data_IF_976006614344
#
_entry.id   IF_976006614344
#
_cell.length_a   1.000
_cell.length_b   1.000
_cell.length_c   1.000
_cell.angle_alpha   90.00
_cell.angle_beta   90.00
_cell.angle_gamma   90.00
#
_symmetry.space_group_name_H-M   'P 1'
#
loop_
_entity.id
_entity.type
_entity.pdbx_description
1 polymer ?
#
# COMPACT_ATOMS: atom_id res chain seq x y z
N UNK A 1 -6.28 -19.01 -10.88
CA UNK A 1 -5.54 -20.12 -10.26
C UNK A 1 -3.85 -19.65 -9.78
N UNK A 2 -3.19 -18.58 -10.45
CA UNK A 2 -1.81 -18.13 -10.16
C UNK A 2 -1.63 -17.39 -9.00
N UNK A 3 -2.83 -16.53 -8.82
CA UNK A 3 -2.76 -15.72 -7.73
C UNK A 3 -3.37 -16.48 -6.18
N UNK A 4 -4.13 -17.29 -6.22
CA UNK A 4 -4.58 -18.18 -5.08
C UNK A 4 -3.10 -19.32 -5.12
N UNK A 5 -2.65 -19.20 -6.20
CA UNK A 5 -1.81 -20.34 -5.94
C UNK A 5 -0.02 -19.65 -4.56
N UNK A 6 0.13 -18.22 -5.32
CA UNK A 6 1.20 -17.45 -5.20
C UNK A 6 0.84 -16.95 -3.58
N UNK A 7 -0.66 -16.43 -3.19
CA UNK A 7 -1.03 -16.20 -1.80
C UNK A 7 -0.84 -17.63 -0.86
N UNK A 8 -1.33 -19.02 -1.03
CA UNK A 8 -1.55 -20.36 -0.73
C UNK A 8 -0.08 -20.56 -0.08
N UNK A 9 0.83 -20.38 -1.02
CA UNK A 9 2.47 -21.13 -1.36
C UNK A 9 3.05 -20.13 -0.39
N UNK A 10 2.51 -18.71 0.17
CA UNK A 10 3.22 -18.14 1.16
C UNK A 10 2.99 -18.65 1.99
N UNK A 11 4.48 -18.78 3.03
CA UNK A 11 4.46 -18.95 4.17
C UNK A 11 4.51 -17.39 5.58
N UNK A 12 3.19 -17.49 6.08
CA UNK A 12 3.17 -16.08 6.69
C UNK A 12 3.69 -16.52 8.22
N UNK A 13 4.01 -17.41 8.76
CA UNK A 13 5.07 -17.74 9.43
C UNK A 13 6.24 -17.14 9.89
N UNK A 14 6.94 -16.68 8.93
CA UNK A 14 8.28 -16.30 9.19
C UNK A 14 8.10 -14.57 9.50
N UNK A 15 6.62 -14.39 9.58
CA UNK A 15 6.29 -12.90 10.13
C UNK A 15 6.12 -12.89 11.18
N UNK A 16 5.85 -14.06 12.05
CA UNK A 16 5.60 -14.02 13.22
C UNK A 16 6.34 -13.27 14.55
N UNK A 17 5.27 -12.55 15.10
CA UNK A 17 6.27 -11.20 16.05
C UNK A 17 6.79 -12.21 17.13
N UNK A 18 6.21 -13.53 17.24
CA UNK A 18 6.50 -14.24 18.78
C UNK A 18 7.71 -15.20 18.61
N UNK A 19 8.24 -14.99 17.69
CA UNK A 19 9.48 -15.58 17.21
C UNK A 19 10.88 -14.62 16.99
N UNK A 20 11.54 -14.31 17.21
CA UNK A 20 12.64 -13.39 17.95
C UNK A 20 13.65 -13.71 16.75
N UNK A 21 13.81 -14.36 15.81
CA UNK A 21 14.43 -15.09 15.11
C UNK A 21 13.68 -14.11 13.47
N UNK A 22 12.21 -14.13 13.55
CA UNK A 22 11.66 -13.55 12.43
C UNK A 22 11.27 -12.29 12.04
N UNK A 23 12.00 -11.35 13.07
CA UNK A 23 12.23 -10.03 13.41
C UNK A 23 12.58 -9.32 11.76
N UNK A 24 14.12 -9.97 11.52
CA UNK A 24 13.97 -9.07 9.96
C UNK A 24 12.87 -9.46 9.21
N UNK A 25 11.89 -9.87 8.76
CA UNK A 25 10.42 -9.99 7.98
C UNK A 25 9.91 -9.03 8.00
N UNK A 26 9.57 -9.27 9.58
CA UNK A 26 9.02 -8.18 10.11
C UNK A 26 8.93 -6.34 10.06
N UNK A 27 10.07 -6.15 10.33
CA UNK A 27 10.83 -4.91 10.10
C UNK A 27 10.96 -4.64 8.37
N UNK A 28 11.36 -5.79 7.23
CA UNK A 28 11.11 -5.40 6.30
C UNK A 28 9.25 -4.81 5.89
N UNK A 29 8.55 -6.30 6.49
CA UNK A 29 7.29 -5.90 5.70
C UNK A 29 6.86 -4.92 6.46
N UNK A 30 6.90 -4.03 7.74
CA UNK A 30 6.80 -2.64 8.06
C UNK A 30 7.15 -1.75 7.10
N UNK A 31 8.12 -1.86 6.80
CA UNK A 31 9.40 -0.76 6.01
C UNK A 31 8.43 -0.72 4.59
N UNK A 32 8.22 -1.69 3.84
CA UNK A 32 7.61 -1.85 3.10
C UNK A 32 6.43 -1.07 2.56
N UNK A 33 5.50 -1.07 4.04
CA UNK A 33 4.18 -0.99 4.01
C UNK A 33 4.06 0.66 4.16
N UNK A 34 4.80 1.31 4.76
CA UNK A 34 5.57 3.15 5.14
C UNK A 34 5.76 3.08 4.41
N UNK A 35 6.77 2.64 3.61
CA UNK A 35 7.44 3.13 2.06
C UNK A 35 6.03 3.61 1.19
N UNK A 36 5.40 2.66 1.04
CA UNK A 36 4.32 2.41 0.08
C UNK A 36 3.16 3.17 0.39
N UNK A 37 2.49 3.59 1.30
CA UNK A 37 1.76 4.27 2.11
C UNK A 37 2.58 6.11 1.99
N UNK A 38 3.70 6.00 2.18
CA UNK A 38 3.88 7.87 2.55
C UNK A 38 4.34 7.84 0.86
N UNK A 39 5.06 6.97 0.09
CA UNK A 39 5.13 7.48 -1.31
C UNK A 39 4.08 7.33 -2.20
N UNK A 40 3.16 6.83 -2.24
CA UNK A 40 1.48 7.16 -2.58
C UNK A 40 1.02 8.59 -2.30
N UNK A 41 0.60 9.12 -0.93
CA UNK A 41 0.29 10.04 -0.58
C UNK A 41 0.77 11.37 -1.14
N UNK A 42 2.16 11.44 -0.76
CA UNK A 42 3.19 12.22 -1.61
C UNK A 42 2.91 12.13 -3.10
N UNK A 43 2.69 11.45 -3.54
CA UNK A 43 2.71 11.62 -5.52
C UNK A 43 1.20 12.34 -5.53
N UNK A 44 -0.05 12.40 -4.61
CA UNK A 44 -1.00 13.07 -4.76
C UNK A 44 -0.78 14.20 -4.21
N UNK A 45 -0.07 14.59 -3.88
CA UNK A 45 0.13 16.13 -3.33
C UNK A 45 1.20 16.90 -4.11
N UNK A 46 2.03 16.01 -4.98
CA UNK A 46 2.86 16.93 -6.10
C UNK A 46 1.82 17.30 -7.74
N UNK A 47 0.50 16.99 -7.13
CA UNK A 47 -0.35 16.73 -8.97
C UNK A 47 -1.03 18.66 -8.56
N UNK A 48 0.50 19.25 -9.34
CA UNK A 48 -0.28 21.13 -9.26
C UNK A 48 -0.82 21.20 -10.55
N UNK A 49 -2.12 22.16 -10.89
CA UNK A 49 -2.58 22.74 -11.57
C UNK A 49 -4.20 22.05 -11.89
N UNK A 50 -4.58 21.69 -10.87
CA UNK A 50 -6.34 21.74 -10.60
C UNK A 50 -6.79 22.19 -9.88
N UNK A 51 -7.53 22.93 -9.53
CA UNK A 51 -8.51 23.90 -8.90
C UNK A 51 -9.81 22.70 -8.63
N UNK A 52 -9.90 22.81 -7.20
CA UNK A 52 -11.29 21.89 -6.69
C UNK A 52 -10.77 19.76 -6.45
N UNK A 53 -9.60 19.42 -6.99
CA UNK A 53 -9.37 18.05 -6.64
C UNK A 53 -8.87 17.95 -5.36
N UNK A 54 -9.27 17.04 -4.38
CA UNK A 54 -8.89 16.29 -3.40
C UNK A 54 -7.67 15.95 -3.58
N UNK A 55 -6.25 16.01 -3.44
CA UNK A 55 -5.32 15.33 -3.68
C UNK A 55 -4.92 14.57 -2.82
N UNK A 56 -5.94 14.72 -1.52
CA UNK A 56 -5.48 13.24 -0.83
C UNK A 56 -5.77 12.29 -1.23
N UNK A 57 -6.92 12.39 -1.52
CA UNK A 57 -7.99 11.34 -2.23
C UNK A 57 -7.13 10.54 -3.44
N UNK A 58 -6.63 11.44 -4.27
CA UNK A 58 -5.68 11.02 -5.70
C UNK A 58 -4.52 9.80 -4.87
N UNK A 59 -3.76 10.43 -4.11
CA UNK A 59 -2.52 9.68 -3.37
C UNK A 59 -3.31 8.71 -2.81
N UNK A 60 -4.16 8.57 -1.59
CA UNK A 60 -4.77 7.39 -1.03
C UNK A 60 -5.41 6.42 -2.09
N UNK A 61 -6.05 6.80 -3.13
CA UNK A 61 -6.50 6.10 -3.81
C UNK A 61 -5.34 5.74 -5.05
N UNK A 62 -4.30 5.28 -4.58
CA UNK A 62 -3.38 5.29 -5.26
C UNK A 62 -2.31 4.15 -4.65
N UNK A 63 -2.84 4.21 -3.24
CA UNK A 63 -2.39 2.89 -2.04
C UNK A 63 -2.46 1.81 -2.45
N UNK A 64 -4.30 1.31 -2.63
CA UNK A 64 -3.91 -0.44 -2.67
C UNK A 64 -3.28 -1.27 -3.77
N UNK A 65 -2.12 -1.90 -3.63
CA UNK A 65 -1.11 -2.99 -4.52
C UNK A 65 -2.22 -3.85 -4.75
N UNK A 66 -1.91 -4.03 -6.49
CA UNK A 66 -3.22 -5.31 -6.57
C UNK A 66 -1.85 -6.27 -7.07
N UNK A 67 -2.91 -6.57 -8.38
CA UNK A 67 -2.24 -7.96 -8.89
C UNK A 67 -0.36 -8.23 -9.06
N UNK A 68 -0.09 -7.27 -9.97
CA UNK A 68 1.42 -6.81 -10.03
C UNK A 68 2.00 -6.87 -8.73
N UNK A 69 1.93 -6.38 -7.71
CA UNK A 69 2.76 -7.13 -7.01
C UNK A 69 2.95 -8.41 -6.27
N UNK A 70 1.92 -9.03 -6.58
CA UNK A 70 1.56 -10.54 -6.50
C UNK A 70 2.12 -11.20 -8.23
N UNK A 71 2.65 -10.80 -8.59
CA UNK A 71 2.94 -10.77 -10.06
C UNK A 71 4.77 -10.96 -9.75
N UNK A 72 5.23 -9.80 -9.19
CA UNK A 72 6.36 -9.55 -8.93
C UNK A 72 6.61 -10.81 -7.38
N UNK A 73 6.14 -11.00 -6.90
CA UNK A 73 6.26 -11.77 -5.58
C UNK A 73 6.54 -13.37 -6.28
N UNK A 74 5.46 -14.04 -7.40
CA UNK A 74 5.13 -15.14 -7.73
C UNK A 74 7.17 -15.45 -8.52
N UNK A 75 7.21 -14.21 -9.46
CA UNK A 75 8.29 -13.95 -10.12
C UNK A 75 9.46 -14.26 -9.31
N UNK A 76 9.55 -13.40 -8.38
CA UNK A 76 11.17 -13.26 -7.53
C UNK A 76 11.14 -14.46 -6.64
N UNK A 77 10.27 -15.25 -6.30
CA UNK A 77 10.47 -16.57 -5.96
C UNK A 77 10.33 -17.72 -6.84
N UNK A 78 10.36 -17.43 -7.81
CA UNK A 78 10.50 -18.28 -8.71
C UNK A 78 11.75 -18.58 -9.28
N UNK A 79 12.54 -17.38 -9.37
CA UNK A 79 14.05 -17.14 -9.72
C UNK A 79 14.54 -17.35 -8.49
N UNK A 80 14.21 -17.50 -7.18
CA UNK A 80 15.32 -17.29 -6.04
C UNK A 80 15.70 -15.79 -6.22
N UNK A 81 15.29 -15.05 -6.61
CA UNK A 81 15.71 -13.72 -5.75
C UNK A 81 15.11 -13.23 -4.74
N UNK A 82 14.28 -13.44 -4.35
CA UNK A 82 12.84 -13.33 -2.98
C UNK A 82 13.72 -14.87 -2.00
N UNK A 83 14.26 -14.30 -0.37
CA UNK A 83 13.81 -15.20 0.30
C UNK A 83 12.73 -15.08 0.87
N UNK A 84 12.46 -16.32 1.38
CA UNK A 84 10.74 -16.86 1.86
C UNK A 84 10.54 -15.08 3.11
N UNK A 85 11.10 -14.55 3.81
CA UNK A 85 11.08 -13.57 4.84
C UNK A 85 10.83 -12.31 3.90
N UNK A 86 11.59 -12.03 2.42
CA UNK A 86 10.62 -10.72 1.57
C UNK A 86 9.46 -11.55 1.05
N UNK A 87 9.49 -12.79 0.31
CA UNK A 87 8.09 -12.87 -0.56
C UNK A 87 7.01 -12.98 0.71
N UNK A 88 7.16 -13.40 1.78
CA UNK A 88 5.95 -12.90 3.16
C UNK A 88 5.72 -11.40 3.07
N UNK A 89 7.04 -10.31 3.65
CA UNK A 89 6.73 -9.27 3.69
C UNK A 89 6.15 -8.72 2.68
N UNK A 90 6.38 -9.03 1.35
CA UNK A 90 5.46 -8.33 0.19
C UNK A 90 4.38 -8.31 0.05
N UNK A 91 3.63 -10.23 0.13
CA UNK A 91 2.62 -10.36 -0.09
C UNK A 91 1.69 -9.45 1.14
N UNK A 92 2.30 -9.85 2.53
CA UNK A 92 1.85 -8.75 3.54
C UNK A 92 1.76 -7.85 3.24
N UNK A 93 2.08 -6.43 2.58
CA UNK A 93 2.35 -5.28 2.43
C UNK A 93 1.05 -5.42 1.30
N UNK A 94 1.08 -5.80 -0.02
CA UNK A 94 -0.02 -6.07 -1.01
C UNK A 94 -1.38 -6.18 -0.48
N UNK A 95 -1.72 -7.48 0.72
CA UNK A 95 -2.66 -7.53 1.50
C UNK A 95 -3.66 -6.23 2.31
N UNK A 96 -2.32 -5.85 3.19
CA UNK A 96 -2.74 -4.61 3.87
C UNK A 96 -3.06 -3.15 3.11
N UNK A 97 -2.29 -3.13 2.26
CA UNK A 97 -2.57 -1.74 1.32
C UNK A 97 -3.86 -1.84 1.03
N UNK A 98 -3.99 -3.09 0.45
CA UNK A 98 -5.29 -2.67 0.00
C UNK A 98 -6.97 -2.73 0.90
N UNK A 99 -6.57 -3.39 1.91
CA UNK A 99 -7.72 -3.66 3.46
C UNK A 99 -7.51 -2.05 3.94
N UNK A 100 -5.92 -1.32 3.99
CA UNK A 100 -6.67 -0.23 4.56
C UNK A 100 -7.23 0.63 3.69
N UNK A 101 -6.82 0.79 2.15
CA UNK A 101 -7.37 1.83 1.32
C UNK A 101 -9.01 2.43 1.22
N UNK A 102 -9.80 1.54 1.20
CA UNK A 102 -11.06 1.52 1.25
C UNK A 102 -11.16 2.37 2.18
N UNK A 103 -11.15 1.82 4.01
CA UNK A 103 -11.24 2.81 5.31
C UNK A 103 -10.52 4.05 4.64
N UNK A 104 -9.27 4.81 4.45
CA UNK A 104 -8.73 5.69 3.93
C UNK A 104 -9.21 6.68 3.57
N UNK A 105 -9.81 6.01 2.30
CA UNK A 105 -10.62 7.02 1.42
C UNK A 105 -11.93 7.31 1.82
N UNK A 106 -12.67 6.25 2.10
CA UNK A 106 -13.54 6.62 3.43
C UNK A 106 -13.42 7.87 4.00
N UNK A 107 -12.83 8.09 4.68
CA UNK A 107 -12.19 9.37 5.46
C UNK A 107 -11.78 10.77 5.11
N UNK A 108 -11.25 10.44 3.66
CA UNK A 108 -10.54 11.53 2.77
C UNK A 108 -11.54 12.19 2.28
N UNK A 109 -12.28 11.47 1.67
CA UNK A 109 -14.04 11.99 1.13
C UNK A 109 -14.95 12.09 1.64
N UNK A 110 -14.55 11.88 3.19
CA UNK A 110 -15.68 12.86 3.92
C UNK A 110 -14.79 14.27 4.65
N UNK A 111 -14.02 14.35 4.14
CA UNK A 111 -13.35 15.84 4.55
C UNK A 111 -14.30 16.57 3.17
N UNK A 112 -15.44 17.15 3.20
CA UNK A 112 -15.47 18.48 2.39
C UNK A 112 -15.53 19.52 3.56
N UNK A 113 -14.03 19.86 3.62
CA UNK A 113 -13.85 20.95 4.31
C UNK A 113 -13.63 22.45 3.03
N UNK A 114 -14.82 22.63 2.65
CA UNK A 114 -14.38 24.21 2.83
C UNK A 114 -13.68 25.33 1.92
N UNK A 115 -13.66 25.14 0.94
CA UNK A 115 -13.17 26.55 -0.09
C UNK A 115 -13.76 26.88 -1.11
N UNK A 116 -15.35 27.00 -1.19
CA UNK A 116 -15.80 28.02 -2.22
C UNK A 116 -16.84 28.87 -1.42
N UNK A 117 -16.61 30.18 -1.71
CA UNK A 117 -17.32 31.21 -1.49
C UNK A 117 -16.37 32.89 -0.72
N UNK A 118 -15.49 33.37 -0.80
CA UNK A 118 -15.53 34.48 -0.90
C UNK A 118 -14.14 35.22 -1.71
N UNK A 119 -14.33 35.19 -2.79
CA UNK A 119 -13.63 36.03 -4.19
C UNK A 119 -14.14 36.25 -5.03
N UNK A 120 -16.12 36.59 -5.10
CA UNK A 120 -16.29 37.16 -6.00
C UNK A 120 -17.91 38.78 -5.95
N UNK A 121 -17.26 39.35 -4.82
CA UNK A 121 -18.05 40.91 -4.55
C UNK A 121 -17.16 42.44 -4.20
N UNK A 122 -16.53 42.90 -4.57
CA UNK A 122 -16.21 44.30 -4.35
C UNK A 122 -15.60 44.77 -5.66
#
# INVERSE_FOLDING_TARGET
IFFVTVGAKTDLSVLNPAVPSNREGLILATFLIVVAILGKVITGLTVFGQSGINRLAIGVGMIPRGEVGLVFAGVGSASGALSEATEAAIIMMVILTTFIAPPLLRLVFQEPSEQVETAGES
#
